data_IF_673438693291
#
_entry.id   IF_673438693291
#
_cell.length_a   1.000
_cell.length_b   1.000
_cell.length_c   1.000
_cell.angle_alpha   90.00
_cell.angle_beta   90.00
_cell.angle_gamma   90.00
#
_symmetry.space_group_name_H-M   'P 1'
#
loop_
_entity.id
_entity.type
_entity.pdbx_description
1 polymer ?
#
# COMPACT_ATOMS: atom_id res chain seq x y z
N UNK A 1 9.32 19.21 -5.52
CA UNK A 1 9.01 17.80 -6.22
C UNK A 1 8.66 16.49 -4.62
N UNK A 2 7.36 16.17 -4.34
CA UNK A 2 6.38 15.57 -3.01
C UNK A 2 7.49 13.60 -3.36
N UNK A 3 8.22 13.92 -2.71
CA UNK A 3 8.38 12.40 -2.05
C UNK A 3 7.88 11.62 -1.83
N UNK A 4 7.29 10.92 -2.73
CA UNK A 4 6.53 9.40 -2.46
C UNK A 4 7.16 8.17 -1.75
N UNK A 5 7.04 8.15 -0.29
CA UNK A 5 7.96 7.17 0.35
C UNK A 5 6.98 7.19 1.60
N UNK A 6 7.21 5.72 2.43
CA UNK A 6 6.72 5.21 3.59
C UNK A 6 7.77 5.54 4.67
N UNK A 7 8.00 6.15 5.56
CA UNK A 7 8.90 6.52 6.79
C UNK A 7 8.41 6.52 7.96
N UNK A 8 7.59 5.87 8.50
CA UNK A 8 7.05 5.85 10.20
C UNK A 8 7.80 5.51 11.02
N UNK A 9 8.90 4.35 10.93
CA UNK A 9 9.59 3.61 11.92
C UNK A 9 11.25 3.22 11.15
N UNK A 10 11.57 4.26 10.83
CA UNK A 10 12.83 4.14 10.00
C UNK A 10 13.28 3.31 8.75
N UNK A 11 12.05 2.51 7.72
CA UNK A 11 12.38 1.94 6.91
C UNK A 11 12.20 2.51 5.50
N UNK A 12 12.16 3.74 5.35
CA UNK A 12 12.49 4.72 3.88
C UNK A 12 11.68 3.57 2.70
N UNK A 13 10.67 2.96 3.05
CA UNK A 13 9.94 2.70 1.64
C UNK A 13 9.84 3.79 0.04
N UNK A 14 10.28 3.56 -0.84
CA UNK A 14 10.70 4.34 -1.66
C UNK A 14 9.51 3.50 -2.79
N UNK A 15 8.94 4.22 -3.86
CA UNK A 15 8.28 4.08 -5.02
C UNK A 15 8.71 2.56 -5.28
N UNK A 16 10.40 2.68 -5.90
CA UNK A 16 10.87 1.81 -6.01
C UNK A 16 10.73 0.37 -6.01
N UNK A 17 10.72 0.68 -4.39
CA UNK A 17 10.56 -0.40 -3.71
C UNK A 17 8.74 -1.40 -3.63
N UNK A 18 7.98 -0.36 -3.40
CA UNK A 18 7.28 -1.04 -3.62
C UNK A 18 6.42 -1.63 -5.27
N UNK A 19 6.91 -0.60 -6.29
CA UNK A 19 6.55 -1.26 -7.81
C UNK A 19 7.24 -2.60 -7.87
N UNK A 20 8.54 -2.88 -6.92
CA UNK A 20 9.30 -4.16 -7.24
C UNK A 20 8.37 -5.37 -6.79
N UNK A 21 8.00 -4.89 -5.40
CA UNK A 21 7.05 -5.79 -4.87
C UNK A 21 5.81 -6.27 -5.16
N UNK A 22 5.05 -5.23 -6.08
CA UNK A 22 3.81 -5.33 -6.50
C UNK A 22 4.24 -5.65 -7.80
N UNK A 23 5.38 -5.65 -8.57
CA UNK A 23 5.12 -6.58 -9.80
C UNK A 23 5.69 -7.50 -9.84
N UNK A 24 6.53 -8.00 -8.68
CA UNK A 24 6.50 -9.61 -8.27
C UNK A 24 5.35 -10.50 -7.87
N UNK A 25 4.36 -9.74 -6.80
CA UNK A 25 3.01 -10.03 -6.34
C UNK A 25 2.49 -10.57 -7.76
N UNK A 26 2.01 -9.86 -8.50
CA UNK A 26 1.25 -9.85 -9.38
C UNK A 26 1.69 -10.76 -10.52
N UNK A 27 2.84 -10.87 -10.96
CA UNK A 27 3.41 -11.94 -11.87
C UNK A 27 3.43 -13.22 -11.52
N UNK A 28 3.75 -13.51 -9.65
CA UNK A 28 3.08 -14.69 -8.94
C UNK A 28 1.45 -15.54 -9.01
N UNK A 29 0.99 -14.30 -8.56
CA UNK A 29 -0.85 -14.78 -8.60
C UNK A 29 -1.32 -14.38 -10.03
N UNK A 30 -1.24 -13.65 -10.78
CA UNK A 30 -1.60 -14.01 -12.24
C UNK A 30 -2.28 -12.74 -11.99
N UNK A 31 -2.19 -11.77 -11.28
CA UNK A 31 -3.10 -10.27 -10.89
C UNK A 31 -2.29 -9.00 -11.79
N UNK A 32 -3.54 -8.10 -11.66
CA UNK A 32 -3.04 -6.76 -12.85
C UNK A 32 -4.18 -5.51 -11.40
N UNK A 33 -2.77 -4.85 -11.30
CA UNK A 33 -3.24 -3.67 -10.32
C UNK A 33 -3.07 -2.28 -11.32
N UNK A 34 -4.60 -2.07 -11.16
CA UNK A 34 -5.34 -0.24 -11.72
C UNK A 34 -4.63 0.27 -10.95
N UNK A 35 -4.77 0.96 -9.62
CA UNK A 35 -4.41 1.74 -8.98
C UNK A 35 -3.90 1.30 -7.63
N UNK A 36 -3.47 1.93 -6.58
CA UNK A 36 -2.92 1.93 -5.15
C UNK A 36 -2.64 2.87 -4.88
N UNK A 37 -2.48 3.16 -3.19
CA UNK A 37 -2.01 3.90 -2.36
C UNK A 37 -1.70 2.70 -1.12
N UNK A 38 -0.64 3.29 -0.16
CA UNK A 38 -0.53 2.67 0.86
C UNK A 38 0.24 4.57 2.09
N UNK A 39 0.03 3.63 3.48
CA UNK A 39 0.49 4.22 4.48
C UNK A 39 0.66 3.63 5.49
N UNK A 40 1.70 4.08 6.38
CA UNK A 40 1.40 3.63 7.72
C UNK A 40 0.34 3.41 8.73
N UNK A 41 0.33 2.28 9.36
CA UNK A 41 -0.45 2.26 10.59
C UNK A 41 -0.17 2.37 11.59
N UNK A 42 0.37 3.76 12.51
CA UNK A 42 0.90 3.74 13.49
C UNK A 42 0.76 3.15 14.56
N UNK A 43 1.62 2.83 15.26
CA UNK A 43 0.87 2.22 16.60
C UNK A 43 -0.03 2.93 17.72
N UNK A 44 -0.82 2.28 18.74
CA UNK A 44 -1.76 2.24 19.17
C UNK A 44 -1.71 0.72 19.96
N UNK A 45 -1.25 1.95 21.52
CA UNK A 45 -1.05 1.69 22.74
C UNK A 45 0.13 0.77 22.75
N UNK A 46 -0.54 -0.60 22.29
CA UNK A 46 0.46 -1.88 22.66
C UNK A 46 0.62 -2.96 21.27
N UNK A 47 0.07 -2.30 20.06
CA UNK A 47 0.23 -2.88 18.63
C UNK A 47 1.23 -1.92 18.13
N UNK A 48 2.05 -3.16 17.87
CA UNK A 48 3.15 -2.77 16.02
C UNK A 48 2.30 -2.15 15.65
N UNK A 49 3.06 -0.97 14.91
CA UNK A 49 3.07 -1.04 13.33
C UNK A 49 2.81 -1.79 12.26
N UNK A 50 2.04 -1.09 11.29
CA UNK A 50 1.94 -2.22 10.26
C UNK A 50 2.17 -0.79 8.50
N UNK A 51 1.95 -1.56 7.60
CA UNK A 51 1.90 -0.54 6.17
C UNK A 51 0.45 -1.17 6.00
N UNK A 52 -0.36 -0.21 5.50
CA UNK A 52 -2.05 -0.44 5.20
C UNK A 52 -2.07 -0.30 3.83
N UNK A 53 -2.44 -0.76 2.44
CA UNK A 53 -2.46 -0.68 1.27
C UNK A 53 -4.11 -1.41 0.88
N UNK A 54 -4.15 0.18 0.34
CA UNK A 54 -5.37 0.11 -0.55
C UNK A 54 -5.23 -0.33 -2.27
N UNK A 55 -5.95 -1.03 -2.57
CA UNK A 55 -5.41 -1.87 -4.23
C UNK A 55 -6.44 -2.19 -5.12
N UNK A 56 -6.65 -1.29 -6.22
CA UNK A 56 -7.81 -1.76 -7.10
C UNK A 56 -7.14 -2.69 -8.13
N UNK A 57 -7.59 -3.87 -8.59
CA UNK A 57 -7.37 -4.61 -9.12
C UNK A 57 -8.02 -4.62 -10.74
N UNK A 58 -7.69 -4.84 -11.94
CA UNK A 58 -8.34 -5.12 -13.62
C UNK A 58 -8.33 -6.46 -13.60
N UNK A 59 -7.48 -7.43 -12.47
CA UNK A 59 -7.71 -8.63 -12.14
C UNK A 59 -7.14 -9.00 -11.20
N UNK A 60 -8.20 -9.72 -10.43
CA UNK A 60 -7.31 -9.70 -8.68
C UNK A 60 -6.53 -11.12 -8.83
N UNK A 61 -5.92 -11.76 -7.66
CA UNK A 61 -4.64 -12.09 -7.68
C UNK A 61 -5.60 -14.14 -7.65
N UNK A 62 -5.50 -14.62 -7.84
CA UNK A 62 -6.11 -16.28 -7.64
C UNK A 62 -5.85 -16.25 -6.06
N UNK A 63 -4.86 -16.24 -5.72
CA UNK A 63 -4.74 -16.42 -4.33
C UNK A 63 -4.52 -14.71 -3.40
N UNK A 64 -5.28 -14.10 -2.81
CA UNK A 64 -5.48 -12.93 -2.24
C UNK A 64 -4.06 -13.18 -0.98
N UNK A 65 -4.08 -14.01 -0.19
CA UNK A 65 -3.12 -14.17 1.07
C UNK A 65 -1.53 -14.02 0.53
N UNK A 66 -1.82 -15.24 -0.60
CA UNK A 66 -0.40 -15.37 -1.29
C UNK A 66 -0.13 -13.95 -2.06
N UNK A 67 -0.94 -13.40 -2.31
CA UNK A 67 -0.10 -12.04 -3.08
C UNK A 67 0.34 -11.02 -1.99
N UNK A 68 -0.36 -11.09 -0.99
CA UNK A 68 0.15 -10.19 0.22
C UNK A 68 1.65 -10.72 0.77
N UNK A 69 1.79 -12.01 1.05
CA UNK A 69 2.89 -12.41 1.83
C UNK A 69 3.80 -12.01 0.64
N UNK A 70 3.44 -12.13 -0.85
CA UNK A 70 4.68 -11.81 -1.92
C UNK A 70 5.15 -10.50 -1.80
N UNK A 71 3.88 -9.61 -1.36
CA UNK A 71 4.45 -8.10 -1.48
C UNK A 71 5.34 -7.91 -0.23
N UNK A 72 4.76 -8.47 0.61
CA UNK A 72 5.58 -8.04 2.12
C UNK A 72 6.89 -9.26 2.18
N UNK A 73 7.33 -10.12 1.50
CA UNK A 73 8.98 -10.87 1.32
C UNK A 73 9.56 -10.01 0.31
N UNK A 74 8.82 -9.78 -0.65
CA UNK A 74 9.66 -9.08 -2.05
C UNK A 74 10.26 -7.30 -1.19
N UNK A 75 9.15 -6.85 -0.37
CA UNK A 75 9.66 -5.45 0.43
C UNK A 75 10.69 -5.51 1.45
N UNK A 76 10.61 -6.79 1.82
CA UNK A 76 12.06 -7.18 2.80
C UNK A 76 13.80 -7.82 1.77
N UNK A 77 13.08 -8.37 1.03
CA UNK A 77 14.03 -8.44 0.31
C UNK A 77 15.17 -6.84 -0.31
N UNK A 78 14.28 -6.15 -1.16
CA UNK A 78 14.47 -4.78 -1.59
C UNK A 78 14.86 -3.80 -0.90
N UNK A 79 14.36 -4.08 0.17
CA UNK A 79 14.68 -2.81 1.50
C UNK A 79 15.14 -3.82 2.99
N UNK A 80 16.54 -3.25 3.22
CA UNK A 80 16.99 -4.19 4.48
C UNK A 80 16.49 -2.92 5.69
N UNK A 81 15.92 -1.97 5.42
CA UNK A 81 15.40 -0.91 7.01
C UNK A 81 14.09 -1.72 6.76
N UNK A 82 13.49 -1.88 5.96
CA UNK A 82 12.11 -2.47 5.96
C UNK A 82 11.94 -3.86 6.60
N UNK A 83 12.94 -4.95 5.91
CA UNK A 83 13.04 -6.24 6.51
C UNK A 83 13.84 -5.69 8.14
N UNK A 84 14.92 -5.49 8.71
CA UNK A 84 14.70 -5.05 9.90
C UNK A 84 13.86 -4.67 10.94
N UNK A 85 12.47 -3.62 10.12
CA UNK A 85 11.55 -3.56 10.96
C UNK A 85 10.62 -4.90 11.34
N UNK A 86 10.38 -5.54 10.12
CA UNK A 86 9.40 -6.89 9.78
C UNK A 86 10.40 -7.53 10.84
N UNK A 87 11.46 -7.80 11.60
CA UNK A 87 11.86 -8.78 11.78
C UNK A 87 10.99 -8.95 13.24
N UNK A 88 10.80 -10.28 13.19
CA UNK A 88 9.86 -10.34 14.43
C UNK A 88 8.45 -10.25 15.13
N UNK A 89 7.85 -8.73 14.05
CA UNK A 89 6.96 -8.56 14.26
C UNK A 89 6.65 -7.58 15.04
N UNK A 90 8.28 -6.88 15.81
CA UNK A 90 8.23 -6.15 17.10
C UNK A 90 7.91 -4.66 16.39
N UNK A 91 8.51 -3.99 15.33
CA UNK A 91 7.65 -3.05 15.02
C UNK A 91 6.86 -2.73 14.14
N UNK A 92 7.16 -3.49 13.45
CA UNK A 92 6.28 -3.90 11.94
C UNK A 92 5.71 -4.78 11.83
N UNK A 93 4.41 -5.09 11.63
CA UNK A 93 3.76 -6.25 11.17
C UNK A 93 3.42 -6.64 9.21
N UNK A 94 3.51 -7.70 9.33
CA UNK A 94 2.73 -8.15 8.31
C UNK A 94 1.87 -6.90 7.77
N UNK A 95 1.82 -6.41 6.26
CA UNK A 95 0.85 -5.44 5.59
C UNK A 95 -0.42 -5.85 5.83
N UNK A 96 -1.29 -5.07 5.78
CA UNK A 96 -2.66 -5.06 5.94
C UNK A 96 -3.00 -4.65 4.58
N UNK A 97 -3.71 -5.32 3.41
CA UNK A 97 -4.01 -4.71 2.30
C UNK A 97 -5.55 -4.93 1.87
N UNK A 98 -5.64 -4.24 1.16
CA UNK A 98 -7.25 -3.82 1.38
C UNK A 98 -7.66 -4.27 -0.49
N UNK A 99 -8.67 -4.92 -0.85
CA UNK A 99 -8.83 -4.81 -2.52
C UNK A 99 -10.13 -3.85 -2.58
N UNK A 100 -9.56 -2.79 -3.28
CA UNK A 100 -10.54 -1.67 -3.62
C UNK A 100 -11.66 -2.17 -4.67
N UNK A 101 -13.29 -1.71 -4.35
CA UNK A 101 -14.25 -1.93 -5.20
C UNK A 101 -13.27 -0.82 -6.50
N UNK A 102 -14.25 -1.79 -7.38
CA UNK A 102 -14.28 -0.86 -9.27
C UNK A 102 -14.44 0.70 -9.26
N UNK A 103 -13.73 1.08 -9.57
CA UNK A 103 -13.74 2.79 -9.69
C UNK A 103 -13.31 3.39 -8.45
N UNK A 104 -13.07 3.16 -7.15
CA UNK A 104 -12.94 3.59 -6.49
C UNK A 104 -11.49 5.09 -6.29
N UNK A 105 -10.72 4.82 -7.06
CA UNK A 105 -9.95 6.02 -6.66
C UNK A 105 -10.09 7.15 -7.90
N UNK A 106 -11.31 6.44 -8.81
CA UNK A 106 -11.71 7.73 -9.73
C UNK A 106 -12.49 8.18 -8.91
N UNK A 107 -13.63 7.77 -8.17
CA UNK A 107 -14.60 7.96 -7.54
C UNK A 107 -14.31 9.43 -6.47
N UNK A 108 -13.37 8.57 -5.79
CA UNK A 108 -12.86 9.81 -4.95
C UNK A 108 -12.04 10.99 -5.20
N UNK A 109 -11.32 10.88 -6.69
CA UNK A 109 -11.07 12.38 -7.00
C UNK A 109 -11.96 12.80 -7.67
N UNK A 110 -13.08 12.60 -8.54
CA UNK A 110 -14.35 12.83 -8.34
C UNK A 110 -15.28 14.03 -7.12
N UNK A 111 -15.44 13.16 -6.48
CA UNK A 111 -15.91 13.69 -5.01
C UNK A 111 -15.21 14.86 -4.30
N UNK A 112 -13.87 14.71 -4.69
CA UNK A 112 -13.00 16.06 -4.43
C UNK A 112 -13.14 17.00 -5.50
N UNK A 113 -13.75 17.28 -6.56
CA UNK A 113 -13.49 18.12 -7.57
C UNK A 113 -12.04 17.67 -8.42
N UNK A 114 -11.55 16.92 -8.15
CA UNK A 114 -10.00 16.56 -8.97
C UNK A 114 -9.66 15.97 -10.27
N UNK A 115 -11.33 15.54 -11.09
CA UNK A 115 -11.10 14.96 -12.31
C UNK A 115 -10.45 15.82 -13.27
N UNK A 116 -8.99 15.52 -13.76
CA UNK A 116 -8.44 15.72 -14.42
C UNK A 116 -6.82 15.75 -14.30
N UNK A 117 -6.17 15.99 -15.69
CA UNK A 117 -5.27 14.93 -15.53
C UNK A 117 -3.54 15.75 -14.61
N UNK A 118 -4.43 16.46 -13.82
CA UNK A 118 -2.90 16.91 -12.42
C UNK A 118 -2.95 16.64 -11.82
N UNK A 119 -4.30 15.90 -10.98
CA UNK A 119 -4.37 15.11 -9.58
C UNK A 119 -4.59 13.65 -9.48
N UNK A 120 -3.14 12.82 -8.95
CA UNK A 120 -3.18 11.75 -8.55
C UNK A 120 -3.30 11.38 -6.99
N UNK A 121 -4.03 10.31 -6.74
CA UNK A 121 -3.98 9.74 -5.41
C UNK A 121 -2.00 9.49 -5.55
N UNK A 122 -1.65 9.76 -4.11
CA UNK A 122 -0.51 9.40 -3.84
C UNK A 122 -0.03 8.03 -3.51
N UNK A 123 1.08 7.69 -4.18
CA UNK A 123 0.74 6.12 -3.94
C UNK A 123 1.31 5.65 -3.25
N UNK A 124 2.68 6.25 -2.09
CA UNK A 124 2.88 6.21 -0.90
C UNK A 124 2.91 7.62 -0.38
N UNK A 125 2.39 7.57 0.87
CA UNK A 125 2.22 8.64 2.12
C UNK A 125 2.29 8.02 3.55
N UNK A 126 3.17 9.12 4.02
CA UNK A 126 3.48 8.84 5.45
C UNK A 126 1.76 9.47 6.65
N UNK A 127 1.14 10.08 5.40
CA UNK A 127 -0.30 10.23 6.34
C UNK A 127 -1.46 9.67 6.10
N UNK A 128 -2.12 9.34 6.91
CA UNK A 128 -3.46 8.15 6.52
C UNK A 128 -4.48 9.02 6.03
N UNK A 129 -4.58 10.23 5.84
CA UNK A 129 -5.79 10.98 5.49
C UNK A 129 -6.47 9.96 3.98
N UNK A 130 -5.34 9.91 3.31
CA UNK A 130 -5.68 9.15 1.76
C UNK A 130 -6.57 7.79 1.81
N UNK A 131 -5.81 7.32 3.03
CA UNK A 131 -6.16 5.66 3.17
C UNK A 131 -7.61 5.77 3.85
N UNK A 132 -7.58 6.98 4.68
CA UNK A 132 -8.75 6.64 5.71
C UNK A 132 -10.40 6.78 5.13
N UNK A 133 -9.96 8.30 3.94
CA UNK A 133 -11.09 8.61 3.35
C UNK A 133 -11.39 7.77 1.67
N UNK A 134 -10.65 6.90 1.74
CA UNK A 134 -10.92 6.03 0.29
C UNK A 134 -11.37 4.75 1.52
N UNK A 135 -10.80 4.30 2.56
CA UNK A 135 -11.73 3.58 3.35
C UNK A 135 -12.86 3.89 3.94
N UNK A 136 -14.01 4.79 4.10
CA UNK A 136 -14.99 5.58 3.87
C UNK A 136 -15.85 5.08 3.30
N UNK A 137 -15.61 5.24 1.85
CA UNK A 137 -15.49 4.99 0.87
C UNK A 137 -16.13 3.19 0.41
N UNK A 138 -15.65 2.76 0.77
CA UNK A 138 -15.63 1.82 0.58
C UNK A 138 -16.80 0.85 1.78
N UNK A 139 -17.29 1.64 2.68
CA UNK A 139 -18.48 1.14 3.90
C UNK A 139 -19.85 1.41 2.92
#
# INVERSE_FOLDING_TARGET
RTKHFINAFGEEVIIDNAEKALNKACADTGAQIKDYTACPIYFDKDEPGAHEWIIEFEKKPREFERFVDILDNTLREVNSDYDAKRFKDMALKRPKVHIAPNDLFYDWLKAKGKLGGQHKVPRLANERKYVDELLEMMT
#
